data_IF_095733018352
#
_entry.id   IF_095733018352
#
_cell.length_a   1.000
_cell.length_b   1.000
_cell.length_c   1.000
_cell.angle_alpha   90.00
_cell.angle_beta   90.00
_cell.angle_gamma   90.00
#
_symmetry.space_group_name_H-M   'P 1'
#
loop_
_entity.id
_entity.type
_entity.pdbx_description
1 polymer ?
#
# COMPACT_ATOMS: atom_id res chain seq x y z
N UNK A 1 1.45 -8.90 -4.26
CA UNK A 1 0.43 -7.98 -3.28
C UNK A 1 0.41 -8.58 -2.15
N UNK A 2 -0.95 -9.37 -1.94
CA UNK A 2 -1.22 -9.88 -0.51
C UNK A 2 0.02 -10.28 -0.01
N UNK A 3 0.86 -11.15 -0.73
CA UNK A 3 2.10 -11.88 0.26
C UNK A 3 2.88 -10.66 0.27
N UNK A 4 3.54 -9.79 -0.02
CA UNK A 4 4.51 -9.09 0.24
C UNK A 4 4.23 -7.64 0.31
N UNK A 5 3.54 -6.89 -0.03
CA UNK A 5 2.94 -5.88 0.81
C UNK A 5 3.61 -5.10 1.86
N UNK A 6 3.38 -5.47 2.79
CA UNK A 6 4.30 -5.34 4.13
C UNK A 6 5.60 -5.34 4.37
N UNK A 7 6.69 -6.03 3.27
CA UNK A 7 8.05 -5.83 2.88
C UNK A 7 8.63 -4.26 3.15
N UNK A 8 9.59 -3.99 3.31
CA UNK A 8 10.26 -2.72 2.54
C UNK A 8 11.06 -2.91 1.60
N UNK A 9 11.03 -1.46 0.92
CA UNK A 9 11.68 -1.47 -0.30
C UNK A 9 12.29 -0.23 -0.59
N UNK A 10 12.58 -0.15 -2.00
CA UNK A 10 14.08 1.40 -2.38
C UNK A 10 12.46 2.03 -2.88
N UNK A 11 11.49 2.17 -2.80
CA UNK A 11 10.38 3.38 -3.12
C UNK A 11 10.27 3.56 -5.02
N UNK A 12 9.86 4.22 -5.62
CA UNK A 12 9.68 4.59 -6.91
C UNK A 12 11.17 5.35 -6.97
N UNK A 13 12.09 5.60 -6.97
CA UNK A 13 12.89 6.80 -6.81
C UNK A 13 14.44 5.64 -6.92
N UNK A 14 14.32 4.39 -6.17
CA UNK A 14 15.16 3.62 -5.81
C UNK A 14 16.47 3.65 -5.38
N UNK A 15 15.80 4.51 -3.80
CA UNK A 15 16.63 5.37 -3.41
C UNK A 15 17.86 4.28 -2.54
N UNK A 16 19.14 4.96 -2.84
CA UNK A 16 20.09 4.31 -2.18
C UNK A 16 20.09 4.83 -0.69
N UNK A 17 20.50 3.22 0.25
CA UNK A 17 20.26 2.86 1.00
C UNK A 17 19.65 2.16 1.90
N UNK A 18 19.24 1.90 2.77
CA UNK A 18 18.27 1.06 3.59
C UNK A 18 17.58 0.90 2.97
N UNK A 19 16.78 -0.30 2.58
CA UNK A 19 14.79 -0.60 2.44
C UNK A 19 14.16 0.00 3.98
N UNK A 20 13.32 1.14 2.99
CA UNK A 20 12.04 1.35 3.89
C UNK A 20 10.35 0.78 3.67
N UNK A 21 9.62 1.17 4.59
CA UNK A 21 8.46 1.55 4.32
C UNK A 21 7.86 2.72 3.37
N UNK A 22 8.20 2.92 2.29
CA UNK A 22 7.92 4.03 1.55
C UNK A 22 6.75 4.26 1.47
N UNK A 23 5.47 5.06 2.20
CA UNK A 23 4.11 5.26 1.61
C UNK A 23 4.00 5.11 0.23
N UNK A 24 4.24 5.67 -0.53
CA UNK A 24 4.24 5.92 -2.02
C UNK A 24 3.52 4.16 -2.61
N UNK A 25 4.95 3.28 -1.89
CA UNK A 25 5.46 1.88 -2.61
C UNK A 25 3.82 0.99 -1.64
N UNK A 26 3.43 1.15 -0.58
CA UNK A 26 2.16 0.61 0.32
C UNK A 26 0.95 1.34 -0.61
N UNK A 27 0.99 2.63 -1.02
CA UNK A 27 -0.32 3.06 -1.28
C UNK A 27 -0.46 2.41 -2.93
N UNK A 28 0.53 2.12 -3.74
CA UNK A 28 0.27 1.61 -4.88
C UNK A 28 0.28 0.05 -4.43
N UNK A 29 0.78 -0.82 -3.81
CA UNK A 29 -0.04 -1.98 -3.25
C UNK A 29 -1.93 -1.98 -2.94
N UNK A 30 -2.31 -0.99 -1.82
CA UNK A 30 -2.90 -0.91 -2.17
C UNK A 30 -4.39 -0.37 -3.32
N UNK A 31 -3.50 0.31 -4.13
CA UNK A 31 -3.98 0.97 -5.60
C UNK A 31 -4.36 -0.65 -6.46
N UNK A 32 -3.02 -1.38 -6.14
CA UNK A 32 -3.23 -2.47 -7.16
C UNK A 32 -4.70 -3.81 -7.05
N UNK A 33 -4.64 -3.75 -5.12
CA UNK A 33 -6.01 -4.24 -4.71
C UNK A 33 -7.35 -3.92 -5.44
N UNK A 34 -7.28 -2.27 -5.31
CA UNK A 34 -8.36 -1.61 -5.29
C UNK A 34 -9.16 -1.84 -6.74
N UNK A 35 -7.62 -1.92 -7.42
CA UNK A 35 -8.14 -1.55 -9.17
C UNK A 35 -8.65 -3.06 -9.95
N UNK A 36 -7.61 -3.78 -9.14
CA UNK A 36 -7.73 -5.61 -9.13
C UNK A 36 -9.26 -6.34 -9.03
N UNK A 37 -10.20 -5.81 -7.66
CA UNK A 37 -10.92 -5.88 -7.36
C UNK A 37 -12.22 -5.53 -8.08
N UNK A 38 -12.03 -4.09 -8.63
CA UNK A 38 -13.13 -3.49 -9.22
C UNK A 38 -13.32 -4.48 -10.75
N UNK A 39 -11.72 -4.85 -11.40
CA UNK A 39 -11.79 -5.18 -12.65
C UNK A 39 -12.38 -6.55 -12.64
N UNK A 40 -11.96 -7.18 -11.72
CA UNK A 40 -12.70 -8.86 -11.85
C UNK A 40 -14.26 -8.61 -11.53
N UNK A 41 -14.67 -7.56 -10.62
CA UNK A 41 -16.14 -7.64 -10.50
C UNK A 41 -16.59 -7.20 -11.77
N UNK A 42 -16.24 -6.16 -13.05
CA UNK A 42 -17.06 -5.34 -14.01
C UNK A 42 -16.70 -6.84 -15.32
N UNK A 43 -15.92 -7.49 -15.17
CA UNK A 43 -14.91 -7.93 -16.40
C UNK A 43 -15.88 -9.29 -16.07
N UNK A 44 -15.84 -10.09 -14.99
CA UNK A 44 -16.17 -11.83 -14.50
C UNK A 44 -15.22 -12.41 -14.18
N UNK A 45 -14.17 -11.88 -14.34
CA UNK A 45 -12.99 -12.70 -13.72
C UNK A 45 -12.93 -13.30 -12.82
N UNK A 46 -12.22 -14.58 -12.67
CA UNK A 46 -12.21 -15.06 -11.18
C UNK A 46 -11.06 -14.85 -10.08
N UNK A 47 -11.08 -14.42 -9.12
CA UNK A 47 -10.48 -13.92 -8.29
C UNK A 47 -10.61 -14.30 -6.88
N UNK A 48 -10.02 -14.01 -6.17
CA UNK A 48 -10.04 -14.42 -4.73
C UNK A 48 -10.32 -13.07 -3.99
N UNK A 49 -11.90 -12.64 -4.08
CA UNK A 49 -11.69 -11.30 -3.76
C UNK A 49 -12.49 -11.13 -2.26
N UNK A 50 -12.75 -11.92 -1.67
CA UNK A 50 -12.37 -12.06 -0.27
C UNK A 50 -11.21 -12.00 0.26
N UNK A 51 -10.30 -12.39 0.07
CA UNK A 51 -8.80 -12.25 0.51
C UNK A 51 -8.28 -10.64 0.34
N UNK A 52 -8.42 -10.02 -1.37
CA UNK A 52 -7.99 -9.45 -2.46
C UNK A 52 -8.52 -7.87 -1.38
N UNK A 53 -10.16 -8.10 -1.24
CA UNK A 53 -10.40 -7.14 -0.17
C UNK A 53 -9.88 -6.91 1.51
N UNK A 54 -10.08 -7.93 2.28
CA UNK A 54 -9.07 -8.03 3.30
C UNK A 54 -7.82 -7.49 3.69
N UNK A 55 -7.21 -7.81 2.53
CA UNK A 55 -5.92 -7.07 2.43
C UNK A 55 -5.72 -5.52 1.71
N UNK A 56 -6.90 -5.25 1.01
CA UNK A 56 -6.75 -3.79 0.30
C UNK A 56 -6.91 -2.84 1.98
N UNK A 57 -7.98 -3.73 2.70
CA UNK A 57 -8.57 -2.75 3.36
C UNK A 57 -7.24 -2.87 4.91
N UNK A 58 -6.69 -3.79 4.80
CA UNK A 58 -5.14 -3.68 6.16
C UNK A 58 -4.22 -2.74 5.38
N UNK A 59 -3.90 -2.86 4.15
CA UNK A 59 -3.33 -1.62 3.89
C UNK A 59 -3.24 -0.52 3.96
N UNK A 60 -4.72 -0.23 4.25
CA UNK A 60 -5.40 1.13 3.69
C UNK A 60 -5.17 1.66 4.82
N UNK A 61 -5.46 0.62 6.20
CA UNK A 61 -5.31 0.97 7.80
C UNK A 61 -4.06 0.71 7.96
N UNK A 62 -3.01 0.71 7.59
CA UNK A 62 -1.72 0.67 7.62
C UNK A 62 -0.89 1.81 7.28
N UNK A 63 -1.27 2.49 6.23
CA UNK A 63 -0.85 3.76 5.62
C UNK A 63 -1.29 4.64 6.31
N UNK A 64 -2.69 4.78 6.99
CA UNK A 64 -3.32 6.19 7.48
C UNK A 64 -2.83 5.64 9.09
N UNK A 65 -2.21 5.02 9.45
CA UNK A 65 -1.68 4.80 11.12
C UNK A 65 -0.33 5.34 10.69
N UNK A 66 0.44 4.60 9.74
CA UNK A 66 2.03 4.99 9.83
C UNK A 66 3.02 6.43 8.68
N UNK A 67 1.67 6.96 8.25
CA UNK A 67 2.42 7.56 6.67
C UNK A 67 1.99 8.69 6.95
N UNK A 68 1.09 9.09 7.75
CA UNK A 68 0.33 10.32 8.42
C UNK A 68 1.24 11.14 9.46
N UNK A 69 1.18 12.03 9.04
CA UNK A 69 2.18 12.68 10.32
C UNK A 69 1.05 13.84 10.47
N UNK A 70 0.65 13.66 11.63
CA UNK A 70 -0.08 14.82 12.49
C UNK A 70 -0.21 15.66 12.84
N UNK A 71 1.44 16.04 13.31
CA UNK A 71 2.56 17.31 13.30
C UNK A 71 2.25 18.38 12.00
N UNK A 72 2.55 17.24 11.17
CA UNK A 72 3.20 18.01 9.77
C UNK A 72 2.17 18.28 8.85
N UNK A 73 0.58 17.61 9.49
CA UNK A 73 -0.96 17.61 8.79
C UNK A 73 -0.44 16.68 7.00
N UNK A 74 0.68 16.03 6.71
CA UNK A 74 1.07 15.79 5.82
C UNK A 74 1.20 14.05 5.63
N UNK A 75 1.16 13.44 4.96
CA UNK A 75 2.04 11.99 4.66
C UNK A 75 3.09 12.38 4.56
N UNK A 76 4.11 11.47 5.08
CA UNK A 76 5.58 11.38 4.73
C UNK A 76 5.94 10.62 3.58
N UNK A 77 7.48 10.74 3.32
CA UNK A 77 8.15 10.01 2.66
C UNK A 77 8.29 8.53 2.63
N UNK A 78 8.81 7.97 3.99
CA UNK A 78 8.30 6.82 5.01
C UNK A 78 7.59 6.66 5.85
N UNK A 79 6.79 5.69 6.52
CA UNK A 79 6.85 5.37 7.69
C UNK A 79 7.60 5.79 8.75
N UNK A 80 6.79 6.37 10.04
CA UNK A 80 7.46 7.05 11.33
C UNK A 80 8.95 8.16 10.84
N UNK A 81 8.50 8.67 9.60
CA UNK A 81 9.36 9.87 9.33
C UNK A 81 9.06 11.34 10.32
N UNK A 82 9.51 11.94 10.57
CA UNK A 82 8.96 13.20 11.28
C UNK A 82 9.06 14.20 10.06
#
# INVERSE_FOLDING_TARGET
VCAHWHEPDSGIWEVRGDLRHFVYSKVMCWVALDRGIRAAQQLGLEADLPRWCIIRDQIRTDILSHGYNTSLGAFTQSYDND
#
